data_IF_351637205283
#
_entry.id   IF_351637205283
#
_cell.length_a   1.000
_cell.length_b   1.000
_cell.length_c   1.000
_cell.angle_alpha   90.00
_cell.angle_beta   90.00
_cell.angle_gamma   90.00
#
_symmetry.space_group_name_H-M   'P 1'
#
loop_
_entity.id
_entity.type
_entity.pdbx_description
1 polymer ?
#
# COMPACT_ATOMS: atom_id res chain seq x y z
N UNK A 1 16.89 -13.53 -9.55
CA UNK A 1 16.53 -14.33 -8.38
C UNK A 1 16.50 -12.62 -7.03
N UNK A 2 15.46 -13.11 -6.00
CA UNK A 2 15.16 -12.06 -5.27
C UNK A 2 15.36 -12.92 -3.87
N UNK A 3 15.73 -12.43 -3.12
CA UNK A 3 15.78 -12.94 -1.28
C UNK A 3 14.75 -11.73 -1.04
N UNK A 4 14.20 -12.75 0.16
CA UNK A 4 13.00 -11.84 0.89
C UNK A 4 13.64 -11.65 2.05
N UNK A 5 13.19 -11.31 3.36
CA UNK A 5 12.97 -10.56 4.73
C UNK A 5 12.41 -11.95 5.41
N UNK A 6 13.10 -12.73 6.16
CA UNK A 6 12.53 -13.59 7.05
C UNK A 6 11.95 -13.54 8.37
N UNK A 7 10.90 -13.85 8.66
CA UNK A 7 10.12 -13.48 9.94
C UNK A 7 9.17 -12.56 9.64
N UNK A 8 8.83 -12.15 8.60
CA UNK A 8 7.87 -11.61 8.21
C UNK A 8 6.14 -11.92 8.31
N UNK A 9 5.28 -11.64 8.80
CA UNK A 9 3.94 -12.07 8.71
C UNK A 9 2.88 -10.84 8.48
N UNK A 10 1.93 -11.37 7.24
CA UNK A 10 0.90 -10.81 6.96
C UNK A 10 0.06 -10.34 7.86
N UNK A 11 -0.90 -9.03 7.95
CA UNK A 11 -2.03 -8.49 9.26
C UNK A 11 -2.82 -9.79 9.55
N UNK A 12 -3.38 -10.80 8.93
CA UNK A 12 -4.06 -12.11 9.45
C UNK A 12 -3.07 -12.88 10.09
N UNK A 13 -1.50 -12.91 10.67
CA UNK A 13 -0.65 -13.89 10.75
C UNK A 13 0.21 -14.99 10.43
N UNK A 14 -0.66 -14.59 9.14
CA UNK A 14 -0.18 -16.39 8.04
C UNK A 14 1.14 -15.53 7.89
N UNK A 15 2.31 -16.16 6.94
CA UNK A 15 3.86 -16.39 6.47
C UNK A 15 3.86 -15.18 5.46
N UNK A 16 4.62 -14.35 5.26
CA UNK A 16 5.14 -13.55 3.87
C UNK A 16 6.09 -14.86 3.85
N UNK A 17 6.18 -15.23 2.96
CA UNK A 17 7.48 -16.36 2.39
C UNK A 17 7.42 -16.13 0.75
N UNK A 18 8.31 -16.96 0.10
CA UNK A 18 8.58 -17.42 -1.13
C UNK A 18 6.90 -17.68 -2.03
N UNK A 19 6.78 -18.67 -1.47
CA UNK A 19 4.99 -18.92 -2.24
C UNK A 19 4.21 -18.23 -1.89
N UNK A 20 4.07 -17.22 -0.86
CA UNK A 20 2.78 -16.26 -1.26
C UNK A 20 3.63 -14.92 -1.92
N UNK A 21 4.83 -14.68 -2.59
CA UNK A 21 5.12 -14.01 -3.34
C UNK A 21 4.65 -14.69 -4.74
N UNK A 22 5.22 -15.44 -5.32
CA UNK A 22 4.59 -16.18 -6.22
C UNK A 22 2.93 -16.37 -6.40
N UNK A 23 2.28 -16.72 -5.46
CA UNK A 23 1.09 -16.40 -5.70
C UNK A 23 0.29 -15.41 -6.01
N UNK A 24 0.86 -14.32 -5.53
CA UNK A 24 0.68 -12.86 -5.63
C UNK A 24 0.90 -12.73 -7.35
N UNK A 25 2.40 -12.68 -7.78
CA UNK A 25 2.85 -12.64 -8.79
C UNK A 25 2.14 -13.45 -10.25
N UNK A 26 1.76 -14.30 -9.97
CA UNK A 26 1.21 -15.44 -11.01
C UNK A 26 0.10 -15.12 -11.08
N UNK A 27 -0.59 -14.45 -10.14
CA UNK A 27 -2.13 -13.90 -9.85
C UNK A 27 -2.08 -12.77 -11.09
N UNK A 28 -1.23 -11.83 -10.78
CA UNK A 28 -1.20 -10.23 -11.04
C UNK A 28 -0.75 -10.64 -12.89
N UNK A 29 0.43 -11.73 -13.39
CA UNK A 29 0.60 -11.89 -14.64
C UNK A 29 -0.64 -12.83 -15.45
N UNK A 30 -1.12 -13.16 -15.05
CA UNK A 30 -2.59 -13.98 -15.57
C UNK A 30 -3.14 -12.94 -16.34
N UNK A 31 -3.58 -13.32 -17.69
CA UNK A 31 -4.72 -12.07 -18.08
C UNK A 31 -5.96 -12.68 -18.00
N UNK A 32 -6.14 -13.40 -17.70
CA UNK A 32 -7.58 -13.82 -16.80
C UNK A 32 -7.78 -13.42 -16.07
N UNK A 33 -7.08 -13.05 -15.11
CA UNK A 33 -7.66 -12.10 -14.16
C UNK A 33 -7.78 -10.70 -14.35
N UNK A 34 -8.09 -10.35 -15.38
CA UNK A 34 -8.33 -8.87 -15.95
C UNK A 34 -8.01 -7.82 -14.79
N UNK A 35 -7.23 -7.68 -14.30
CA UNK A 35 -6.34 -6.91 -13.33
C UNK A 35 -5.95 -5.40 -13.89
N UNK A 36 -6.24 -4.27 -13.30
CA UNK A 36 -6.13 -3.42 -14.16
C UNK A 36 -4.91 -2.98 -14.62
N UNK A 37 -3.55 -3.59 -13.52
CA UNK A 37 -2.55 -2.96 -13.73
C UNK A 37 -1.34 -4.54 -14.19
N UNK A 38 -2.44 -4.93 -14.70
CA UNK A 38 -1.50 -6.61 -15.97
C UNK A 38 -0.71 -6.37 -16.50
N UNK A 39 -0.16 -4.92 -17.16
CA UNK A 39 0.56 -4.52 -18.19
C UNK A 39 1.70 -4.14 -17.17
N UNK A 40 2.11 -4.29 -15.85
CA UNK A 40 3.45 -3.93 -15.31
C UNK A 40 3.84 -5.54 -15.29
N UNK A 41 3.20 -6.86 -15.26
CA UNK A 41 3.95 -8.02 -14.73
C UNK A 41 3.37 -8.87 -16.18
N UNK A 42 2.59 -8.45 -17.32
CA UNK A 42 2.91 -9.02 -18.47
C UNK A 42 4.07 -9.63 -19.02
N UNK A 43 5.58 -8.99 -18.67
CA UNK A 43 6.68 -9.23 -19.01
C UNK A 43 7.34 -10.53 -17.98
N UNK A 44 6.53 -11.10 -17.46
CA UNK A 44 6.55 -12.51 -16.52
C UNK A 44 6.38 -13.10 -17.19
N UNK A 45 7.15 -14.22 -17.12
CA UNK A 45 7.29 -15.56 -18.32
C UNK A 45 6.90 -16.72 -17.14
N UNK A 46 7.30 -16.90 -15.47
CA UNK A 46 7.44 -17.62 -14.23
C UNK A 46 7.91 -16.84 -13.26
N UNK A 47 7.27 -17.44 -12.45
CA UNK A 47 7.19 -17.28 -11.01
C UNK A 47 7.96 -18.55 -10.32
N UNK A 48 8.74 -18.44 -9.68
CA UNK A 48 9.00 -19.98 -8.47
C UNK A 48 9.34 -19.42 -7.43
N UNK A 49 9.06 -20.27 -6.30
CA UNK A 49 9.59 -20.26 -5.03
C UNK A 49 10.50 -21.55 -5.33
N UNK A 50 11.94 -21.17 -5.00
CA UNK A 50 13.26 -22.14 -4.94
C UNK A 50 13.15 -22.51 -3.05
N UNK A 51 12.91 -21.58 -2.19
CA UNK A 51 12.94 -22.14 -0.99
C UNK A 51 12.09 -20.88 -0.19
N UNK A 52 11.81 -21.00 1.49
CA UNK A 52 10.54 -20.49 1.69
C UNK A 52 10.90 -18.39 1.89
N UNK A 53 12.70 -18.14 1.39
CA UNK A 53 13.00 -17.01 1.53
C UNK A 53 13.44 -16.62 -0.52
N UNK A 54 13.67 -17.45 -1.12
CA UNK A 54 13.97 -17.31 -2.21
C UNK A 54 13.01 -17.55 -3.46
N UNK A 55 12.85 -15.80 -4.10
CA UNK A 55 11.88 -16.71 -5.23
C UNK A 55 12.97 -16.23 -6.62
N UNK A 56 12.94 -16.94 -7.77
CA UNK A 56 13.42 -16.66 -8.86
C UNK A 56 12.00 -15.86 -10.11
N UNK A 57 12.40 -15.27 -10.83
CA UNK A 57 11.52 -14.51 -11.71
C UNK A 57 12.28 -14.32 -12.70
N UNK A 58 11.39 -15.45 -13.90
CA UNK A 58 11.80 -15.55 -15.34
C UNK A 58 10.93 -14.74 -16.37
N UNK A 59 11.94 -13.46 -16.97
CA UNK A 59 10.99 -12.65 -17.95
C UNK A 59 11.15 -13.30 -19.47
N UNK A 60 10.28 -12.84 -19.92
CA UNK A 60 9.94 -13.14 -21.41
C UNK A 60 10.95 -12.42 -22.48
N UNK A 61 11.36 -11.23 -21.95
CA UNK A 61 12.77 -10.40 -22.89
C UNK A 61 13.47 -9.82 -21.78
N UNK A 62 14.58 -9.48 -21.95
CA UNK A 62 15.24 -8.74 -21.00
C UNK A 62 14.87 -7.21 -20.54
N UNK A 63 14.34 -7.14 -19.49
CA UNK A 63 13.86 -5.91 -18.64
C UNK A 63 14.42 -4.98 -17.91
N UNK A 64 15.52 -4.14 -17.77
CA UNK A 64 15.86 -3.80 -16.95
C UNK A 64 15.43 -2.93 -15.96
N UNK A 65 14.41 -2.28 -16.22
CA UNK A 65 13.35 -1.33 -15.25
C UNK A 65 12.45 -2.75 -14.17
N UNK A 66 12.28 -3.86 -14.63
CA UNK A 66 11.38 -5.14 -13.73
C UNK A 66 11.80 -4.56 -12.05
N UNK A 67 13.13 -4.59 -11.63
CA UNK A 67 13.31 -4.59 -10.34
C UNK A 67 12.42 -2.56 -10.05
N UNK A 68 12.03 -1.75 -10.55
CA UNK A 68 11.08 -0.59 -10.57
C UNK A 68 10.00 -0.72 -10.22
N UNK A 69 9.54 -1.57 -10.85
CA UNK A 69 8.37 -2.46 -11.18
C UNK A 69 7.84 -2.93 -9.82
N UNK A 70 8.75 -3.94 -9.44
CA UNK A 70 8.60 -4.47 -8.15
C UNK A 70 8.58 -3.40 -6.49
N UNK A 71 9.22 -2.40 -6.56
CA UNK A 71 8.64 -1.09 -6.19
C UNK A 71 7.84 -0.53 -6.26
N UNK A 72 6.63 -0.68 -7.16
CA UNK A 72 5.36 0.00 -7.63
C UNK A 72 4.47 -0.24 -6.21
N UNK A 73 4.02 0.99 -6.32
CA UNK A 73 2.74 0.42 -5.09
C UNK A 73 1.82 -0.67 -5.40
N UNK A 74 1.26 -0.99 -6.71
CA UNK A 74 0.75 -1.55 -7.30
C UNK A 74 1.01 -3.54 -6.79
N UNK A 75 2.61 -3.17 -6.95
CA UNK A 75 3.17 -4.37 -6.48
C UNK A 75 3.55 -4.51 -4.69
N UNK A 76 2.30 -4.60 -4.12
CA UNK A 76 2.19 -4.48 -2.84
C UNK A 76 1.73 -6.23 -2.61
N UNK A 77 2.15 -6.75 -1.43
CA UNK A 77 1.64 -8.26 -1.22
C UNK A 77 0.70 -8.39 -0.78
N UNK A 78 -0.44 -9.58 -0.98
CA UNK A 78 -1.55 -9.31 -0.80
C UNK A 78 -1.11 -10.80 0.36
N UNK A 79 -1.79 -11.16 1.25
CA UNK A 79 -2.26 -12.33 1.96
C UNK A 79 -2.94 -13.72 0.74
N UNK A 80 -2.09 -14.29 0.29
CA UNK A 80 -3.47 -15.61 -0.01
C UNK A 80 -4.68 -16.32 0.35
N UNK A 81 -4.14 -16.19 1.80
CA UNK A 81 -5.54 -17.05 2.87
C UNK A 81 -6.39 -15.42 2.60
N UNK A 82 -6.09 -14.33 2.76
CA UNK A 82 -7.36 -12.90 2.39
C UNK A 82 -7.69 -13.20 0.65
N UNK A 83 -6.64 -13.67 -0.40
CA UNK A 83 -7.14 -13.62 -1.53
C UNK A 83 -8.40 -15.09 -1.44
N UNK A 84 -7.60 -15.93 -1.19
CA UNK A 84 -8.57 -16.77 -0.89
C UNK A 84 -10.28 -16.60 -0.59
N UNK A 85 -10.14 -15.83 0.57
CA UNK A 85 -11.31 -16.23 1.77
C UNK A 85 -11.99 -14.66 1.36
N UNK A 86 -11.62 -13.65 -0.09
CA UNK A 86 -12.12 -12.83 0.16
C UNK A 86 -12.97 -12.89 -2.05
N UNK A 87 -11.85 -13.15 -2.15
CA UNK A 87 -11.94 -13.69 -3.56
C UNK A 87 -12.25 -12.14 -4.18
N UNK A 88 -12.93 -11.90 -5.29
CA UNK A 88 -13.41 -10.71 -5.98
C UNK A 88 -13.40 -9.04 -4.94
N UNK A 89 -13.88 -9.53 -3.75
CA UNK A 89 -14.13 -8.76 -2.55
C UNK A 89 -12.67 -7.86 -1.89
N UNK A 90 -12.14 -8.56 -1.99
CA UNK A 90 -10.18 -8.34 -1.88
C UNK A 90 -10.22 -6.93 -2.02
N UNK A 91 -10.72 -6.10 -2.47
CA UNK A 91 -10.10 -5.03 -2.80
C UNK A 91 -10.85 -4.02 -1.48
N UNK A 92 -11.67 -4.75 -0.83
CA UNK A 92 -12.49 -4.13 0.31
C UNK A 92 -11.44 -4.45 1.48
N UNK A 93 -11.08 -5.67 1.75
CA UNK A 93 -10.56 -6.53 2.86
C UNK A 93 -8.83 -6.52 2.41
N UNK A 94 -8.41 -5.35 2.78
CA UNK A 94 -6.76 -5.15 2.08
C UNK A 94 -6.15 -5.88 3.34
N UNK A 95 -5.00 -7.29 3.40
CA UNK A 95 -4.52 -7.99 3.81
C UNK A 95 -3.39 -7.88 3.61
N UNK A 96 -2.22 -7.04 3.84
CA UNK A 96 -0.38 -7.07 3.74
C UNK A 96 0.14 -7.20 4.88
N UNK A 97 1.82 -6.37 4.63
CA UNK A 97 3.10 -6.73 5.42
C UNK A 97 2.69 -4.87 5.78
N UNK A 98 2.15 -4.13 5.38
CA UNK A 98 2.64 -2.92 5.95
C UNK A 98 2.54 -2.38 7.19
N UNK A 99 2.55 -1.15 8.09
CA UNK A 99 2.79 -0.94 9.19
C UNK A 99 1.01 -0.72 9.76
N UNK A 100 0.45 -0.61 8.95
CA UNK A 100 -1.38 -0.19 9.03
C UNK A 100 -1.83 -1.18 8.88
N UNK A 101 -3.19 -1.88 9.33
CA UNK A 101 -4.04 -2.67 9.01
C UNK A 101 -5.68 -1.71 8.94
N UNK A 102 -6.52 -1.98 8.04
CA UNK A 102 -7.75 -1.59 7.76
C UNK A 102 -8.31 -1.81 9.01
N UNK A 103 -8.86 -0.38 10.17
CA UNK A 103 -9.80 -0.31 10.97
C UNK A 103 -11.53 -0.45 10.77
N UNK A 104 -11.31 1.02 9.93
CA UNK A 104 -13.01 1.16 9.08
C UNK A 104 -12.57 1.87 7.89
N UNK A 105 -13.46 1.40 6.58
CA UNK A 105 -13.71 1.88 5.28
C UNK A 105 -15.46 2.54 5.26
N UNK A 106 -15.25 3.56 5.41
CA UNK A 106 -16.33 4.08 5.36
C UNK A 106 -16.99 4.40 3.46
N UNK A 107 -17.36 4.28 2.78
CA UNK A 107 -16.93 4.47 0.98
C UNK A 107 -17.02 5.76 1.01
N UNK A 108 -17.92 6.57 1.47
CA UNK A 108 -18.86 7.90 1.18
C UNK A 108 -18.40 8.97 1.79
N UNK A 109 -16.95 8.90 2.81
CA UNK A 109 -16.72 9.14 3.93
C UNK A 109 -15.05 9.32 4.08
N UNK A 110 -14.81 8.05 4.82
CA UNK A 110 -13.32 8.03 5.34
C UNK A 110 -12.52 6.81 5.19
N UNK A 111 -11.53 6.29 5.11
CA UNK A 111 -11.16 5.10 5.58
C UNK A 111 -10.19 5.64 6.86
N UNK A 112 -9.96 4.40 7.86
CA UNK A 112 -9.68 4.28 9.36
C UNK A 112 -8.33 3.32 8.86
N UNK A 113 -7.20 3.59 9.49
CA UNK A 113 -6.59 2.39 9.72
C UNK A 113 -5.90 2.25 10.96
N UNK A 114 -5.53 1.17 11.62
CA UNK A 114 -5.03 0.92 12.88
C UNK A 114 -3.29 0.42 12.88
N UNK A 115 -2.53 0.84 13.47
CA UNK A 115 -1.53 0.03 13.80
C UNK A 115 -1.44 -0.88 13.66
N UNK A 116 -0.47 -1.75 12.96
CA UNK A 116 -0.33 -3.18 13.09
C UNK A 116 0.53 -3.60 14.34
N UNK A 117 0.34 -4.53 15.04
CA UNK A 117 0.97 -4.96 16.49
C UNK A 117 2.01 -5.77 15.95
N UNK A 118 2.10 -6.52 14.94
CA UNK A 118 3.22 -7.45 14.37
C UNK A 118 3.97 -6.90 13.32
N UNK A 119 4.02 -5.34 12.87
CA UNK A 119 4.83 -4.51 11.85
C UNK A 119 6.45 -5.39 11.74
N UNK A 120 7.17 -5.40 11.30
CA UNK A 120 8.67 -5.94 11.35
C UNK A 120 9.53 -5.08 11.42
N UNK A 121 9.19 -3.68 11.61
CA UNK A 121 9.90 -2.99 11.90
C UNK A 121 10.09 -2.40 13.50
N UNK A 122 10.94 -2.41 14.26
CA UNK A 122 10.53 -2.33 15.83
C UNK A 122 10.35 -0.62 16.26
N UNK A 123 9.49 -0.42 16.74
CA UNK A 123 8.80 1.15 17.46
C UNK A 123 8.87 1.62 16.16
N UNK A 124 8.17 1.04 14.60
CA UNK A 124 7.11 1.74 14.33
C UNK A 124 5.78 0.92 13.71
N UNK A 125 4.42 1.36 13.23
CA UNK A 125 4.69 2.63 13.33
C UNK A 125 4.49 3.67 14.60
N UNK A 126 4.56 5.57 14.02
CA UNK A 126 4.77 6.21 15.13
C UNK A 126 3.68 6.07 15.61
N UNK A 127 2.81 6.38 14.94
CA UNK A 127 0.88 7.06 14.94
C UNK A 127 0.26 5.75 15.62
N UNK A 128 -1.11 5.49 15.95
CA UNK A 128 -1.28 4.53 16.68
C UNK A 128 -2.80 4.20 15.55
N UNK A 129 -3.12 5.83 14.61
CA UNK A 129 -3.91 5.06 13.82
C UNK A 129 -3.69 6.16 12.39
N UNK A 130 -4.78 6.36 11.85
CA UNK A 130 -4.53 7.29 10.39
C UNK A 130 -5.81 7.37 10.14
N UNK A 131 -6.86 8.62 9.71
CA UNK A 131 -7.93 8.65 9.43
C UNK A 131 -7.44 9.64 7.90
N UNK A 132 -8.06 8.91 6.70
CA UNK A 132 -8.08 9.92 5.67
C UNK A 132 -9.11 10.03 5.43
N UNK A 133 -9.63 11.57 4.97
CA UNK A 133 -11.07 11.75 4.54
C UNK A 133 -10.76 12.74 3.50
N UNK A 134 -11.31 12.14 2.70
CA UNK A 134 -11.97 12.99 0.96
C UNK A 134 -12.61 14.28 1.50
N UNK A 135 -12.42 15.47 0.81
CA UNK A 135 -12.66 16.81 0.88
C UNK A 135 -11.88 17.72 -0.21
N UNK A 136 -13.35 17.61 -1.19
CA UNK A 136 -12.88 18.24 -2.35
C UNK A 136 -12.80 19.48 -2.64
N UNK A 137 -13.07 19.71 -1.80
CA UNK A 137 -13.27 21.88 -1.53
C UNK A 137 -12.02 22.18 -0.69
N UNK A 138 -11.03 23.29 -1.28
CA UNK A 138 -9.76 23.67 -0.93
C UNK A 138 -9.79 24.32 0.13
N UNK A 139 -10.76 25.46 0.21
CA UNK A 139 -11.30 26.41 1.10
C UNK A 139 -11.50 25.23 2.41
N UNK A 140 -12.43 24.23 2.49
CA UNK A 140 -13.19 23.58 3.80
C UNK A 140 -11.66 23.10 4.32
N UNK A 141 -10.34 22.38 3.38
CA UNK A 141 -9.50 21.76 3.35
C UNK A 141 -8.01 22.64 4.37
N UNK A 142 -8.34 23.64 4.02
CA UNK A 142 -7.52 24.77 4.71
C UNK A 142 -8.30 25.75 5.64
N UNK A 143 -9.49 25.62 6.31
CA UNK A 143 -10.30 25.45 7.24
C UNK A 143 -9.94 24.97 8.39
N UNK A 144 -10.10 23.25 8.42
CA UNK A 144 -9.94 22.30 9.08
C UNK A 144 -8.34 21.95 9.53
N UNK A 145 -7.19 22.43 8.46
CA UNK A 145 -6.11 22.69 9.23
C UNK A 145 -5.93 23.79 10.33
N UNK A 146 -6.64 25.08 9.93
CA UNK A 146 -6.40 26.17 11.02
C UNK A 146 -7.34 25.80 12.07
N UNK A 147 -8.29 25.20 12.04
CA UNK A 147 -8.96 24.97 13.38
C UNK A 147 -8.40 23.62 13.91
N UNK A 148 -7.58 22.83 13.19
CA UNK A 148 -6.87 21.43 14.10
C UNK A 148 -7.63 20.42 13.93
N UNK A 149 -8.45 20.09 13.03
CA UNK A 149 -9.64 19.22 12.72
C UNK A 149 -8.57 18.61 11.76
N UNK A 150 -8.04 18.93 10.98
CA UNK A 150 -7.07 17.88 10.16
C UNK A 150 -5.33 18.12 10.38
N UNK A 151 -4.77 17.31 11.04
CA UNK A 151 -3.69 17.34 10.99
C UNK A 151 -2.20 17.46 9.84
N UNK A 152 -3.07 16.75 8.98
CA UNK A 152 -2.47 16.95 7.86
C UNK A 152 -3.38 17.33 6.40
N UNK A 153 -3.21 18.22 5.27
CA UNK A 153 -4.14 18.41 4.09
C UNK A 153 -2.90 18.32 2.65
N UNK A 154 -3.66 17.56 2.00
CA UNK A 154 -3.41 17.66 0.76
C UNK A 154 -3.92 17.34 -0.34
N UNK A 155 -4.23 17.96 -1.97
CA UNK A 155 -3.19 18.87 -1.92
C UNK A 155 -3.60 20.37 -1.41
N UNK A 156 -3.13 21.14 -1.14
CA UNK A 156 -3.26 22.59 -0.98
C UNK A 156 -3.15 23.60 -1.80
N UNK A 157 -3.59 24.40 -2.45
CA UNK A 157 -3.60 25.21 -3.68
C UNK A 157 -2.47 26.20 -3.23
N UNK A 158 -1.53 27.17 -4.00
CA UNK A 158 -0.87 27.87 -3.63
C UNK A 158 -1.16 29.46 -3.03
N UNK A 159 -2.20 29.55 -3.07
CA UNK A 159 -2.83 30.82 -2.69
C UNK A 159 -3.16 30.33 -1.32
N UNK A 160 -3.89 29.81 -1.08
CA UNK A 160 -4.48 29.16 0.21
C UNK A 160 -2.90 29.02 1.14
N UNK A 161 -1.83 28.30 0.34
CA UNK A 161 -0.82 28.07 1.51
C UNK A 161 0.28 29.37 1.67
N UNK A 162 0.10 30.59 0.77
CA UNK A 162 0.57 31.83 1.32
C UNK A 162 -0.49 32.33 2.64
N UNK A 163 -1.47 31.83 2.70
CA UNK A 163 -2.60 32.82 3.69
C UNK A 163 -2.00 31.90 4.88
N UNK A 164 -1.70 29.99 4.41
CA UNK A 164 -1.48 29.45 5.93
C UNK A 164 0.13 29.72 6.48
N UNK A 165 1.02 30.22 5.69
CA UNK A 165 2.33 30.49 6.41
C UNK A 165 2.19 31.69 7.35
N UNK A 166 1.23 32.06 7.32
CA UNK A 166 0.54 33.10 8.58
C UNK A 166 0.62 32.65 9.75
N UNK A 167 0.36 31.18 9.76
CA UNK A 167 -0.15 30.81 11.09
C UNK A 167 1.22 29.56 11.73
N UNK A 168 1.86 30.37 12.39
CA UNK A 168 3.11 29.73 13.42
C UNK A 168 2.37 28.17 13.48
N UNK A 169 1.80 27.70 13.78
CA UNK A 169 1.14 26.45 13.96
C UNK A 169 0.78 25.66 12.49
N UNK A 170 1.70 25.77 11.37
CA UNK A 170 1.05 25.05 10.87
C UNK A 170 2.55 25.16 9.55
N UNK A 171 2.84 23.79 8.95
CA UNK A 171 4.23 23.91 8.16
C UNK A 171 3.68 23.53 7.37
N UNK A 172 4.54 24.17 5.91
CA UNK A 172 4.08 23.73 4.62
C UNK A 172 5.65 23.05 3.96
N UNK A 173 5.09 22.02 3.07
CA UNK A 173 5.95 21.21 2.27
C UNK A 173 5.93 21.32 1.04
N UNK A 174 6.72 21.89 0.44
CA UNK A 174 7.29 21.76 -0.85
C UNK A 174 7.04 20.43 -1.52
N UNK A 175 6.29 19.89 -2.61
CA UNK A 175 6.83 18.66 -3.08
C UNK A 175 7.15 18.84 -4.54
#
# INVERSE_FOLDING_TARGET
TVKLREGIKFQDGTDFNAAAVKANLDRASDPANHLKRYNLYKNIAKTEAIDPTTVKITLKQPFSAFINILAHPATAMISPAALEKYGKEIGFHPVGTGPYELDTWNQTDFVKVKKFAGYWQPGLPKLDSITWRPVADNNTRAAMLQTGEAQFAFPIPYEQATLLEKNKNIELMAS
#
